data_IF_385741176600
#
_entry.id   IF_385741176600
#
_cell.length_a   1.000
_cell.length_b   1.000
_cell.length_c   1.000
_cell.angle_alpha   90.00
_cell.angle_beta   90.00
_cell.angle_gamma   90.00
#
_symmetry.space_group_name_H-M   'P 1'
#
loop_
_entity.id
_entity.type
_entity.pdbx_description
1 polymer ?
2 non-polymer ?
3 non-polymer ?
4 water ?
#
# COMPACT_ATOMS: atom_id res chain seq x y z
N UNK A 15 -28.06 -17.97 11.78
CA UNK A 15 -28.05 -16.87 10.77
C UNK A 15 -27.47 -17.37 9.45
N UNK A 16 -28.17 -17.03 8.40
CA UNK A 16 -28.07 -17.68 7.12
C UNK A 16 -27.56 -16.61 6.14
N UNK A 17 -26.91 -17.01 5.03
CA UNK A 17 -26.41 -15.97 4.10
C UNK A 17 -27.42 -14.86 3.77
N UNK A 18 -28.65 -15.25 3.44
CA UNK A 18 -29.68 -14.29 3.05
C UNK A 18 -30.07 -13.30 4.17
N UNK A 19 -29.70 -13.62 5.42
CA UNK A 19 -29.97 -12.73 6.56
C UNK A 19 -28.76 -11.91 7.09
N UNK A 20 -27.59 -12.08 6.46
CA UNK A 20 -26.37 -11.40 6.92
C UNK A 20 -26.51 -9.88 6.95
N UNK A 21 -26.99 -9.28 5.86
CA UNK A 21 -27.12 -7.83 5.74
C UNK A 21 -28.11 -7.27 6.73
N UNK A 22 -29.20 -7.99 6.95
CA UNK A 22 -30.22 -7.64 7.92
C UNK A 22 -29.64 -7.61 9.34
N UNK A 23 -28.93 -8.67 9.75
CA UNK A 23 -28.34 -8.79 11.10
C UNK A 23 -27.31 -7.68 11.35
N UNK A 24 -26.43 -7.45 10.38
CA UNK A 24 -25.40 -6.45 10.56
C UNK A 24 -26.02 -5.05 10.61
N UNK A 25 -27.04 -4.84 9.79
CA UNK A 25 -27.66 -3.51 9.63
C UNK A 25 -28.32 -3.01 10.90
N UNK A 26 -28.62 -3.89 11.83
CA UNK A 26 -29.11 -3.49 13.15
C UNK A 26 -28.03 -2.78 13.99
N UNK A 27 -26.74 -2.99 13.67
CA UNK A 27 -25.65 -2.49 14.50
C UNK A 27 -24.69 -1.56 13.76
N UNK A 28 -24.70 -1.61 12.43
CA UNK A 28 -23.70 -0.90 11.66
C UNK A 28 -24.27 -0.32 10.40
N UNK A 29 -23.54 0.63 9.83
CA UNK A 29 -23.77 1.08 8.48
C UNK A 29 -23.40 -0.03 7.49
N UNK A 30 -24.36 -0.48 6.69
CA UNK A 30 -24.08 -1.60 5.78
C UNK A 30 -23.87 -1.10 4.33
N UNK A 31 -22.67 -0.61 4.05
CA UNK A 31 -22.43 0.05 2.76
C UNK A 31 -21.46 -0.72 1.82
N UNK A 32 -21.12 -1.96 2.15
CA UNK A 32 -20.20 -2.73 1.34
C UNK A 32 -20.88 -3.43 0.18
N UNK A 33 -20.21 -4.44 -0.36
CA UNK A 33 -20.71 -5.17 -1.52
C UNK A 33 -21.98 -5.95 -1.24
N UNK A 34 -22.79 -6.10 -2.30
CA UNK A 34 -24.04 -6.84 -2.27
C UNK A 34 -23.96 -8.35 -2.04
N UNK A 35 -22.76 -8.90 -2.02
CA UNK A 35 -22.66 -10.34 -1.94
C UNK A 35 -22.44 -10.75 -0.51
N UNK A 36 -22.51 -12.04 -0.26
CA UNK A 36 -22.09 -12.56 1.02
C UNK A 36 -20.99 -13.55 0.69
N UNK A 37 -19.81 -13.33 1.28
CA UNK A 37 -18.62 -14.10 0.92
C UNK A 37 -18.71 -15.55 1.37
N UNK A 38 -18.60 -16.47 0.43
CA UNK A 38 -18.43 -17.89 0.75
C UNK A 38 -16.95 -18.18 1.01
N UNK A 39 -16.61 -18.43 2.27
CA UNK A 39 -15.22 -18.57 2.70
C UNK A 39 -14.58 -19.85 2.22
N UNK A 40 -15.42 -20.83 1.94
CA UNK A 40 -14.96 -22.15 1.54
C UNK A 40 -14.82 -22.32 0.02
N UNK A 41 -15.82 -21.87 -0.72
CA UNK A 41 -15.90 -22.12 -2.17
C UNK A 41 -15.16 -21.08 -3.02
N UNK A 42 -14.86 -19.92 -2.44
CA UNK A 42 -14.03 -18.90 -3.14
C UNK A 42 -12.62 -19.46 -3.32
N UNK A 43 -11.92 -19.04 -4.39
CA UNK A 43 -10.56 -19.57 -4.60
C UNK A 43 -9.88 -18.87 -5.72
N UNK A 44 -8.59 -18.61 -5.54
CA UNK A 44 -7.78 -18.03 -6.60
C UNK A 44 -8.29 -16.63 -6.91
N UNK A 45 -8.56 -16.36 -8.18
CA UNK A 45 -8.98 -15.04 -8.61
C UNK A 45 -10.50 -14.85 -8.59
N UNK A 46 -11.22 -15.77 -7.93
CA UNK A 46 -12.68 -15.77 -7.89
C UNK A 46 -13.27 -15.68 -6.47
N UNK A 47 -14.15 -14.70 -6.25
CA UNK A 47 -15.03 -14.69 -5.06
C UNK A 47 -16.38 -15.39 -5.34
N UNK A 48 -16.89 -16.15 -4.37
CA UNK A 48 -18.19 -16.80 -4.54
C UNK A 48 -19.23 -16.11 -3.63
N UNK A 49 -20.36 -15.72 -4.21
CA UNK A 49 -21.45 -15.17 -3.46
C UNK A 49 -22.24 -16.35 -2.88
N UNK A 50 -22.31 -16.40 -1.55
CA UNK A 50 -22.99 -17.51 -0.88
C UNK A 50 -24.49 -17.48 -1.11
N UNK A 51 -25.06 -16.35 -1.48
CA UNK A 51 -26.51 -16.26 -1.71
C UNK A 51 -26.90 -16.93 -3.05
N UNK A 52 -26.21 -16.58 -4.14
CA UNK A 52 -26.53 -17.13 -5.49
C UNK A 52 -25.61 -18.27 -5.99
N UNK A 53 -24.40 -18.35 -5.45
CA UNK A 53 -23.40 -19.23 -6.02
C UNK A 53 -22.70 -18.60 -7.23
N UNK A 54 -23.02 -17.36 -7.52
CA UNK A 54 -22.36 -16.66 -8.63
C UNK A 54 -20.87 -16.40 -8.31
N UNK A 55 -20.01 -16.59 -9.32
CA UNK A 55 -18.57 -16.37 -9.19
C UNK A 55 -18.21 -14.98 -9.72
N UNK A 56 -17.35 -14.28 -8.98
CA UNK A 56 -16.94 -12.93 -9.32
C UNK A 56 -15.45 -12.87 -9.56
N UNK A 57 -15.07 -12.32 -10.71
CA UNK A 57 -13.66 -12.17 -11.02
C UNK A 57 -13.09 -11.04 -10.14
N UNK A 58 -12.04 -11.35 -9.39
CA UNK A 58 -11.60 -10.43 -8.33
C UNK A 58 -10.34 -9.67 -8.76
N UNK A 59 -10.55 -8.43 -9.23
CA UNK A 59 -9.42 -7.51 -9.43
C UNK A 59 -9.36 -6.51 -8.26
N UNK A 60 -9.78 -6.93 -7.07
CA UNK A 60 -9.96 -6.01 -5.92
C UNK A 60 -9.14 -6.48 -4.72
N UNK A 61 -9.07 -7.80 -4.57
CA UNK A 61 -8.21 -8.51 -3.62
C UNK A 61 -8.26 -7.90 -2.22
N UNK A 62 -9.48 -7.62 -1.72
CA UNK A 62 -9.68 -7.04 -0.38
C UNK A 62 -8.86 -5.74 -0.22
N UNK A 63 -9.06 -4.82 -1.17
CA UNK A 63 -8.34 -3.55 -1.25
C UNK A 63 -6.83 -3.81 -1.36
N UNK A 64 -6.44 -4.66 -2.31
CA UNK A 64 -5.06 -5.01 -2.56
C UNK A 64 -4.31 -5.69 -1.38
N UNK A 65 -5.03 -6.30 -0.43
CA UNK A 65 -4.40 -6.91 0.73
C UNK A 65 -4.19 -8.45 0.64
N UNK A 66 -4.56 -9.05 -0.50
CA UNK A 66 -4.41 -10.50 -0.71
C UNK A 66 -3.40 -10.76 -1.85
N UNK A 67 -2.26 -11.37 -1.53
CA UNK A 67 -1.21 -11.59 -2.54
C UNK A 67 -1.55 -12.79 -3.44
N UNK A 68 -2.10 -13.83 -2.85
CA UNK A 68 -2.36 -15.09 -3.56
C UNK A 68 -3.85 -15.35 -3.89
N UNK A 69 -4.75 -14.43 -3.49
CA UNK A 69 -6.19 -14.65 -3.62
C UNK A 69 -6.74 -15.58 -2.54
N UNK A 70 -7.98 -16.03 -2.72
CA UNK A 70 -8.66 -16.87 -1.70
C UNK A 70 -8.19 -18.31 -1.73
N UNK A 71 -7.99 -18.86 -0.52
CA UNK A 71 -7.79 -20.30 -0.35
C UNK A 71 -6.72 -20.88 -1.30
N UNK A 72 -5.49 -20.35 -1.24
CA UNK A 72 -4.48 -20.85 -2.19
C UNK A 72 -4.14 -22.32 -1.90
N UNK A 73 -4.00 -23.15 -2.95
CA UNK A 73 -3.72 -24.58 -2.76
C UNK A 73 -2.54 -24.89 -1.83
N UNK A 74 -1.45 -24.13 -1.96
CA UNK A 74 -0.24 -24.35 -1.14
C UNK A 74 -0.52 -24.21 0.35
N UNK A 75 -1.58 -23.49 0.70
CA UNK A 75 -1.95 -23.27 2.09
C UNK A 75 -3.02 -24.29 2.46
N UNK A 76 -4.00 -24.45 1.59
CA UNK A 76 -5.15 -25.30 1.86
C UNK A 76 -4.77 -26.82 1.91
N UNK A 77 -3.86 -27.26 1.04
CA UNK A 77 -3.47 -28.70 1.02
C UNK A 77 -2.30 -29.05 1.94
N UNK A 78 -1.81 -28.09 2.72
CA UNK A 78 -0.60 -28.31 3.51
C UNK A 78 -0.99 -28.71 4.94
N UNK A 79 -1.07 -30.03 5.17
CA UNK A 79 -1.52 -30.54 6.47
C UNK A 79 -0.69 -30.06 7.65
N UNK A 80 0.62 -29.91 7.47
CA UNK A 80 1.50 -29.44 8.55
C UNK A 80 1.24 -27.97 8.89
N UNK A 81 1.01 -27.20 7.83
CA UNK A 81 0.71 -25.78 7.99
C UNK A 81 -0.66 -25.63 8.71
N UNK A 82 -1.64 -26.45 8.34
CA UNK A 82 -2.94 -26.43 9.04
C UNK A 82 -2.75 -26.50 10.53
N UNK A 83 -1.92 -27.45 10.97
CA UNK A 83 -1.64 -27.61 12.40
C UNK A 83 -0.96 -26.39 13.02
N UNK A 84 -0.01 -25.79 12.29
CA UNK A 84 0.71 -24.63 12.82
C UNK A 84 -0.25 -23.42 12.91
N UNK A 85 -1.02 -23.21 11.85
CA UNK A 85 -1.99 -22.14 11.81
C UNK A 85 -3.03 -22.29 12.94
N UNK A 86 -3.57 -23.49 13.11
CA UNK A 86 -4.54 -23.77 14.19
C UNK A 86 -3.98 -23.43 15.58
N UNK A 87 -2.76 -23.89 15.84
CA UNK A 87 -2.06 -23.58 17.09
C UNK A 87 -2.00 -22.10 17.35
N UNK A 88 -1.71 -21.31 16.30
CA UNK A 88 -1.66 -19.85 16.44
C UNK A 88 -3.03 -19.23 16.63
N UNK A 89 -4.01 -19.74 15.88
CA UNK A 89 -5.32 -19.14 15.80
C UNK A 89 -6.16 -19.30 17.06
N UNK A 90 -5.93 -20.37 17.82
CA UNK A 90 -6.71 -20.63 19.02
C UNK A 90 -6.51 -19.58 20.10
N UNK A 91 -5.32 -19.02 20.18
CA UNK A 91 -5.02 -18.01 21.20
C UNK A 91 -4.51 -16.72 20.54
N UNK A 92 -4.27 -15.69 21.32
CA UNK A 92 -3.71 -14.45 20.78
C UNK A 92 -2.69 -13.91 21.78
N UNK A 93 -1.45 -14.44 21.76
CA UNK A 93 -0.39 -14.00 22.68
C UNK A 93 -0.01 -12.53 22.45
N UNK A 94 0.45 -11.85 23.47
CA UNK A 94 1.09 -10.56 23.25
C UNK A 94 2.56 -10.81 22.86
N UNK A 95 2.85 -10.80 21.57
CA UNK A 95 4.20 -11.03 21.05
C UNK A 95 5.21 -9.96 21.46
N UNK A 96 4.71 -8.83 21.95
CA UNK A 96 5.52 -7.76 22.55
C UNK A 96 6.38 -8.31 23.68
N UNK A 97 5.81 -9.22 24.47
CA UNK A 97 6.35 -9.69 25.76
C UNK A 97 6.73 -11.16 25.74
N UNK A 98 6.01 -11.93 24.94
CA UNK A 98 6.14 -13.38 25.00
C UNK A 98 6.44 -13.94 23.61
N UNK A 99 7.64 -14.50 23.46
CA UNK A 99 8.12 -15.02 22.17
C UNK A 99 7.77 -16.48 21.97
N UNK A 100 7.68 -16.89 20.72
CA UNK A 100 7.38 -18.25 20.32
C UNK A 100 8.21 -18.63 19.11
N UNK A 101 8.26 -19.93 18.84
CA UNK A 101 8.90 -20.43 17.62
C UNK A 101 8.18 -19.93 16.34
N UNK A 102 6.85 -19.91 16.40
CA UNK A 102 6.01 -19.46 15.29
C UNK A 102 6.37 -18.04 14.90
N UNK A 103 6.50 -17.18 15.90
CA UNK A 103 6.92 -15.81 15.68
C UNK A 103 8.32 -15.73 15.08
N UNK A 104 9.28 -16.44 15.67
CA UNK A 104 10.67 -16.38 15.17
C UNK A 104 10.81 -16.87 13.72
N UNK A 105 10.10 -17.93 13.35
CA UNK A 105 10.07 -18.39 11.96
C UNK A 105 9.51 -17.35 11.02
N UNK A 106 8.46 -16.64 11.42
CA UNK A 106 7.94 -15.58 10.57
C UNK A 106 9.02 -14.49 10.38
N UNK A 107 9.67 -14.09 11.47
CA UNK A 107 10.59 -12.95 11.43
C UNK A 107 11.78 -13.32 10.55
N UNK A 108 12.30 -14.53 10.71
CA UNK A 108 13.43 -14.90 9.87
C UNK A 108 13.03 -15.04 8.38
N UNK A 109 11.81 -15.50 8.09
CA UNK A 109 11.43 -15.59 6.67
C UNK A 109 11.10 -14.21 6.06
N UNK A 110 10.48 -13.32 6.84
CA UNK A 110 10.30 -11.92 6.43
C UNK A 110 11.66 -11.30 6.05
N UNK A 111 12.65 -11.46 6.94
CA UNK A 111 13.98 -10.90 6.67
C UNK A 111 14.61 -11.51 5.40
N UNK A 112 14.49 -12.82 5.23
CA UNK A 112 15.03 -13.48 4.03
C UNK A 112 14.33 -13.00 2.74
N UNK A 113 13.00 -12.97 2.70
CA UNK A 113 12.29 -12.74 1.45
C UNK A 113 12.12 -11.25 1.11
N UNK A 114 11.82 -10.45 2.12
CA UNK A 114 11.57 -9.02 1.92
C UNK A 114 12.63 -8.10 2.50
N UNK A 115 13.62 -8.63 3.20
CA UNK A 115 14.57 -7.77 3.91
C UNK A 115 15.51 -6.99 3.00
N UNK A 116 16.01 -5.87 3.52
CA UNK A 116 17.00 -5.04 2.87
C UNK A 116 18.15 -4.93 3.88
N UNK A 117 19.40 -5.31 3.49
CA UNK A 117 20.55 -5.27 4.40
C UNK A 117 20.79 -3.91 5.04
N UNK A 118 20.40 -2.82 4.38
CA UNK A 118 20.51 -1.48 4.96
C UNK A 118 19.47 -1.15 6.04
N UNK A 119 18.40 -1.96 6.13
CA UNK A 119 17.26 -1.69 7.03
C UNK A 119 16.99 -2.89 7.96
N UNK A 120 17.91 -3.16 8.91
CA UNK A 120 17.80 -4.39 9.67
C UNK A 120 16.79 -4.37 10.84
N UNK A 121 16.34 -3.20 11.28
CA UNK A 121 15.43 -3.09 12.43
C UNK A 121 14.00 -3.32 11.96
N UNK A 122 13.37 -4.31 12.56
CA UNK A 122 12.00 -4.66 12.20
C UNK A 122 11.13 -4.37 13.39
N UNK A 123 9.91 -3.91 13.12
CA UNK A 123 8.92 -3.68 14.17
C UNK A 123 7.54 -3.97 13.61
N UNK A 124 6.72 -4.73 14.34
CA UNK A 124 5.41 -5.15 13.86
C UNK A 124 4.29 -4.65 14.74
N UNK A 125 3.15 -4.41 14.11
CA UNK A 125 1.96 -3.88 14.77
C UNK A 125 0.72 -4.33 13.93
N UNK A 126 -0.47 -4.28 14.53
CA UNK A 126 -1.70 -4.47 13.74
C UNK A 126 -2.07 -3.13 13.11
N UNK A 127 -2.27 -3.09 11.80
CA UNK A 127 -2.88 -1.93 11.16
C UNK A 127 -1.90 -1.09 10.35
N UNK A 128 -2.27 -0.76 9.11
CA UNK A 128 -1.40 0.03 8.26
C UNK A 128 -1.19 1.47 8.71
N UNK A 129 -2.24 2.13 9.17
CA UNK A 129 -2.04 3.52 9.65
C UNK A 129 -1.05 3.53 10.85
N UNK A 130 -1.13 2.55 11.71
CA UNK A 130 -0.23 2.50 12.86
C UNK A 130 1.22 2.16 12.47
N UNK A 131 1.39 1.41 11.38
CA UNK A 131 2.74 1.19 10.81
C UNK A 131 3.35 2.54 10.42
N UNK A 132 2.57 3.34 9.69
CA UNK A 132 3.04 4.66 9.27
C UNK A 132 3.30 5.51 10.47
N UNK A 133 2.40 5.48 11.45
CA UNK A 133 2.64 6.26 12.67
C UNK A 133 3.95 5.93 13.40
N UNK A 134 4.32 4.66 13.43
CA UNK A 134 5.53 4.28 14.14
C UNK A 134 6.77 4.70 13.39
N UNK A 135 6.69 4.70 12.06
CA UNK A 135 7.73 5.30 11.20
C UNK A 135 7.88 6.79 11.54
N UNK A 136 6.76 7.51 11.64
CA UNK A 136 6.78 8.92 12.07
C UNK A 136 7.37 9.12 13.47
N UNK A 137 6.92 8.34 14.44
CA UNK A 137 7.50 8.39 15.80
C UNK A 137 9.02 8.15 15.79
N UNK A 138 9.48 7.16 15.01
CA UNK A 138 10.91 6.92 14.88
C UNK A 138 11.62 8.18 14.42
N UNK A 139 11.04 8.87 13.43
CA UNK A 139 11.64 10.06 12.84
C UNK A 139 11.63 11.24 13.78
N UNK A 140 10.53 11.45 14.51
CA UNK A 140 10.42 12.58 15.45
C UNK A 140 11.48 12.43 16.53
N UNK A 141 11.64 11.20 17.04
CA UNK A 141 12.60 10.94 18.09
C UNK A 141 14.04 11.13 17.54
N UNK A 142 14.26 10.61 16.34
CA UNK A 142 15.55 10.72 15.70
C UNK A 142 15.95 12.19 15.52
N UNK A 143 15.04 13.01 14.99
CA UNK A 143 15.32 14.42 14.77
C UNK A 143 15.59 15.22 16.07
N UNK A 144 14.77 15.00 17.07
CA UNK A 144 14.95 15.64 18.38
C UNK A 144 16.35 15.29 18.92
N UNK A 145 16.70 14.01 18.92
CA UNK A 145 17.99 13.53 19.47
C UNK A 145 19.18 13.99 18.62
N UNK A 146 19.02 14.00 17.29
CA UNK A 146 20.05 14.50 16.38
C UNK A 146 20.26 16.00 16.62
N UNK A 147 19.18 16.77 16.65
CA UNK A 147 19.20 18.18 17.04
C UNK A 147 19.94 18.39 18.37
N UNK A 148 19.55 17.65 19.41
CA UNK A 148 20.17 17.76 20.73
C UNK A 148 21.69 17.51 20.68
N UNK A 149 22.11 16.51 19.90
CA UNK A 149 23.52 16.10 19.82
C UNK A 149 24.36 17.14 19.13
N UNK A 150 23.69 18.04 18.40
CA UNK A 150 24.38 19.06 17.62
C UNK A 150 24.06 20.47 18.15
N UNK A 151 23.69 20.57 19.42
CA UNK A 151 23.44 21.86 20.05
C UNK A 151 22.17 22.59 19.63
N UNK A 152 21.26 21.91 18.94
CA UNK A 152 19.95 22.48 18.58
C UNK A 152 18.89 22.07 19.61
N UNK A 153 17.96 22.97 19.90
CA UNK A 153 16.86 22.72 20.83
C UNK A 153 16.16 21.37 20.49
N UNK A 154 16.13 20.40 21.44
CA UNK A 154 15.43 19.11 21.29
C UNK A 154 13.90 19.21 21.18
N UNK A 155 13.35 20.40 21.43
CA UNK A 155 11.92 20.60 21.21
C UNK A 155 11.62 20.72 19.73
N UNK A 156 12.67 20.95 18.92
CA UNK A 156 12.49 21.06 17.47
C UNK A 156 12.60 19.67 16.84
N UNK A 157 11.85 19.46 15.75
CA UNK A 157 11.83 18.17 15.03
C UNK A 157 10.45 17.50 15.05
N UNK A 158 9.39 18.26 14.73
CA UNK A 158 8.04 17.76 14.96
C UNK A 158 7.15 17.78 13.71
N UNK A 159 7.69 18.19 12.57
CA UNK A 159 6.85 18.34 11.38
C UNK A 159 7.16 17.30 10.31
N UNK A 160 6.20 17.09 9.43
CA UNK A 160 6.34 16.04 8.43
C UNK A 160 6.06 16.66 7.08
N UNK A 161 7.07 16.61 6.20
CA UNK A 161 6.87 17.05 4.83
C UNK A 161 6.16 15.94 4.07
N UNK A 162 5.16 16.30 3.26
CA UNK A 162 4.39 15.27 2.53
C UNK A 162 3.79 15.85 1.25
N UNK A 163 3.10 14.99 0.50
CA UNK A 163 2.56 15.31 -0.81
C UNK A 163 1.06 15.57 -0.84
N UNK A 164 0.65 16.42 -1.78
CA UNK A 164 -0.77 16.57 -2.08
C UNK A 164 -1.23 15.26 -2.69
N UNK A 165 -2.47 14.89 -2.42
CA UNK A 165 -3.02 13.66 -2.98
C UNK A 165 -2.58 12.38 -2.25
N UNK A 166 -1.87 12.51 -1.14
CA UNK A 166 -1.39 11.40 -0.31
C UNK A 166 -2.50 10.68 0.44
N UNK A 167 -2.35 9.36 0.58
CA UNK A 167 -3.20 8.64 1.53
C UNK A 167 -2.30 7.80 2.42
N UNK A 168 -2.27 8.09 3.72
CA UNK A 168 -1.44 7.35 4.67
C UNK A 168 -2.23 6.73 5.84
N UNK A 169 -3.57 6.86 5.83
CA UNK A 169 -4.38 6.25 6.87
C UNK A 169 -5.30 7.26 7.55
N UNK A 170 -6.06 6.80 8.53
CA UNK A 170 -7.10 7.62 9.12
C UNK A 170 -6.94 7.77 10.63
N UNK A 171 -5.70 7.66 11.09
CA UNK A 171 -5.38 7.73 12.52
C UNK A 171 -4.88 9.12 12.89
N UNK A 172 -4.65 9.34 14.19
CA UNK A 172 -4.36 10.68 14.71
C UNK A 172 -3.29 11.47 13.96
N UNK A 173 -2.12 10.86 13.70
CA UNK A 173 -1.09 11.54 12.89
C UNK A 173 -1.35 11.50 11.38
N UNK A 174 -1.89 10.39 10.88
CA UNK A 174 -2.04 10.26 9.42
C UNK A 174 -3.19 11.11 8.86
N UNK A 175 -4.13 11.50 9.74
CA UNK A 175 -5.18 12.43 9.33
C UNK A 175 -4.62 13.80 9.01
N UNK A 176 -3.41 14.11 9.51
CA UNK A 176 -2.72 15.35 9.11
C UNK A 176 -1.94 15.23 7.80
N UNK A 177 -1.87 14.00 7.28
CA UNK A 177 -1.09 13.75 6.07
C UNK A 177 -2.00 13.46 4.88
N UNK A 178 -2.96 12.56 5.12
CA UNK A 178 -3.96 12.16 4.11
C UNK A 178 -4.75 13.37 3.59
N UNK A 179 -4.82 13.50 2.28
CA UNK A 179 -5.54 14.59 1.66
C UNK A 179 -6.03 14.15 0.27
N UNK A 180 -7.11 13.37 0.26
CA UNK A 180 -7.76 12.96 -0.98
C UNK A 180 -9.23 13.44 -0.97
N UNK A 181 -10.15 12.62 -0.45
CA UNK A 181 -11.56 12.99 -0.26
C UNK A 181 -11.72 13.73 1.07
N UNK A 182 -12.40 14.90 1.05
CA UNK A 182 -12.69 15.68 2.27
C UNK A 182 -13.41 14.87 3.36
N UNK A 183 -14.24 13.92 2.93
CA UNK A 183 -14.95 13.01 3.84
C UNK A 183 -14.01 12.31 4.84
N UNK A 184 -12.78 12.01 4.43
CA UNK A 184 -11.85 11.29 5.30
C UNK A 184 -11.36 12.14 6.48
N UNK A 185 -11.19 13.44 6.25
CA UNK A 185 -10.43 14.32 7.13
C UNK A 185 -11.27 15.43 7.77
N UNK A 186 -12.45 15.73 7.23
CA UNK A 186 -13.21 16.93 7.63
C UNK A 186 -13.58 16.87 9.13
N UNK A 187 -13.47 18.01 9.82
CA UNK A 187 -13.87 18.12 11.25
C UNK A 187 -12.99 17.35 12.26
N UNK A 188 -11.84 16.83 11.83
CA UNK A 188 -10.89 16.14 12.74
C UNK A 188 -9.67 17.05 12.98
N UNK A 189 -9.24 17.26 14.23
CA UNK A 189 -8.09 18.14 14.41
C UNK A 189 -6.78 17.65 13.76
N UNK A 190 -5.99 18.60 13.29
CA UNK A 190 -4.80 18.32 12.49
C UNK A 190 -3.61 19.19 12.93
N UNK A 191 -2.40 18.70 12.68
CA UNK A 191 -1.22 19.54 12.81
C UNK A 191 -1.09 20.26 11.50
N UNK A 192 -0.50 21.44 11.56
CA UNK A 192 -0.23 22.20 10.36
C UNK A 192 1.16 21.79 9.90
N UNK A 193 1.22 20.76 9.07
CA UNK A 193 2.49 20.23 8.55
C UNK A 193 2.62 20.61 7.08
N UNK A 194 3.86 20.84 6.59
CA UNK A 194 4.01 21.36 5.22
C UNK A 194 3.72 20.32 4.14
N UNK A 195 3.00 20.77 3.12
CA UNK A 195 2.47 19.93 2.09
C UNK A 195 2.91 20.55 0.77
N UNK A 196 3.44 19.74 -0.15
CA UNK A 196 3.92 20.22 -1.45
C UNK A 196 3.18 19.55 -2.62
N UNK A 197 3.20 20.20 -3.77
CA UNK A 197 2.64 19.63 -5.01
C UNK A 197 3.26 18.28 -5.35
N UNK A 198 2.44 17.39 -5.90
CA UNK A 198 2.89 16.08 -6.29
C UNK A 198 3.11 16.09 -7.80
N UNK A 199 4.38 16.01 -8.26
CA UNK A 199 4.75 16.10 -9.69
C UNK A 199 4.66 14.79 -10.47
N UNK A 200 3.47 14.21 -10.50
CA UNK A 200 3.28 12.88 -11.07
C UNK A 200 3.24 12.95 -12.60
N UNK A 201 3.61 11.85 -13.25
CA UNK A 201 3.55 11.73 -14.71
C UNK A 201 2.13 11.86 -15.22
N UNK A 202 1.95 12.71 -16.22
CA UNK A 202 0.65 12.81 -16.87
C UNK A 202 0.83 12.69 -18.38
N UNK A 203 -0.24 12.30 -19.10
CA UNK A 203 -0.03 12.10 -20.54
C UNK A 203 0.24 13.44 -21.24
N UNK A 204 1.14 13.39 -22.22
CA UNK A 204 1.47 14.57 -23.02
C UNK A 204 2.34 15.57 -22.27
N UNK A 205 3.30 15.05 -21.50
CA UNK A 205 4.36 15.83 -20.89
C UNK A 205 5.67 15.10 -21.16
N UNK A 206 6.57 15.76 -21.88
CA UNK A 206 7.85 15.16 -22.21
C UNK A 206 8.87 15.45 -21.12
N UNK A 207 10.06 14.84 -21.27
CA UNK A 207 11.18 15.00 -20.34
C UNK A 207 11.32 16.42 -19.74
N UNK A 208 11.56 17.45 -20.59
CA UNK A 208 11.65 18.86 -20.14
C UNK A 208 10.43 19.38 -19.40
N UNK A 209 9.24 19.04 -19.89
CA UNK A 209 8.00 19.44 -19.22
C UNK A 209 7.91 18.82 -17.81
N UNK A 210 8.29 17.55 -17.68
CA UNK A 210 8.28 16.84 -16.39
C UNK A 210 9.31 17.42 -15.45
N UNK A 211 10.48 17.72 -16.01
CA UNK A 211 11.60 18.25 -15.24
C UNK A 211 11.21 19.59 -14.59
N UNK A 212 10.42 20.39 -15.31
CA UNK A 212 9.95 21.69 -14.83
C UNK A 212 8.89 21.54 -13.73
N UNK A 213 8.02 20.54 -13.89
CA UNK A 213 7.04 20.16 -12.85
C UNK A 213 7.74 19.73 -11.56
N UNK A 214 8.71 18.82 -11.66
CA UNK A 214 9.47 18.38 -10.49
C UNK A 214 10.23 19.53 -9.81
N UNK A 215 10.86 20.40 -10.63
CA UNK A 215 11.65 21.54 -10.11
C UNK A 215 10.80 22.44 -9.22
N UNK A 216 9.53 22.60 -9.59
CA UNK A 216 8.59 23.39 -8.80
C UNK A 216 8.25 22.73 -7.45
N UNK A 217 8.01 21.43 -7.45
CA UNK A 217 7.80 20.67 -6.21
C UNK A 217 9.02 20.78 -5.31
N UNK A 218 10.19 20.59 -5.93
CA UNK A 218 11.49 20.66 -5.26
C UNK A 218 11.71 22.05 -4.64
N UNK A 219 11.33 23.09 -5.37
CA UNK A 219 11.43 24.46 -4.89
C UNK A 219 10.57 24.64 -3.63
N UNK A 220 9.33 24.13 -3.66
CA UNK A 220 8.42 24.15 -2.53
C UNK A 220 8.97 23.35 -1.35
N UNK A 221 9.61 22.22 -1.63
CA UNK A 221 10.23 21.41 -0.57
C UNK A 221 11.36 22.18 0.15
N UNK A 222 12.25 22.77 -0.65
CA UNK A 222 13.37 23.55 -0.13
C UNK A 222 12.88 24.72 0.73
N UNK A 223 11.86 25.41 0.25
CA UNK A 223 11.28 26.54 0.96
C UNK A 223 10.74 26.12 2.34
N UNK A 224 10.06 24.95 2.38
CA UNK A 224 9.61 24.39 3.67
C UNK A 224 10.77 24.14 4.62
N UNK A 225 11.84 23.50 4.14
CA UNK A 225 12.99 23.22 5.00
C UNK A 225 13.62 24.52 5.50
N UNK A 226 13.76 25.50 4.62
CA UNK A 226 14.44 26.76 4.99
C UNK A 226 13.56 27.62 5.92
N UNK A 227 12.25 27.53 5.82
CA UNK A 227 11.40 28.38 6.66
C UNK A 227 10.97 27.76 8.00
N UNK A 228 11.32 26.49 8.20
CA UNK A 228 11.02 25.75 9.43
C UNK A 228 12.33 25.06 9.88
N UNK A 229 13.39 25.86 10.21
CA UNK A 229 14.71 25.25 10.36
C UNK A 229 14.77 24.24 11.49
N UNK A 230 15.32 23.07 11.18
CA UNK A 230 15.54 21.99 12.15
C UNK A 230 14.26 21.35 12.67
N UNK A 231 13.13 21.72 12.09
CA UNK A 231 11.84 21.31 12.64
C UNK A 231 11.14 20.27 11.76
N UNK A 232 11.64 20.03 10.56
CA UNK A 232 11.07 18.95 9.69
C UNK A 232 11.84 17.63 9.93
N UNK A 233 11.16 16.62 10.48
CA UNK A 233 11.85 15.35 10.88
C UNK A 233 11.98 14.41 9.72
N UNK A 234 11.03 14.49 8.78
CA UNK A 234 10.99 13.56 7.66
C UNK A 234 10.13 14.04 6.50
N UNK A 235 10.37 13.40 5.37
CA UNK A 235 9.52 13.47 4.21
C UNK A 235 8.92 12.06 4.03
N UNK A 236 7.59 11.99 3.90
CA UNK A 236 6.90 10.71 3.72
C UNK A 236 6.25 10.76 2.38
N UNK A 237 6.30 9.63 1.67
CA UNK A 237 5.60 9.48 0.40
C UNK A 237 5.22 8.05 0.10
N UNK A 238 4.13 7.88 -0.63
CA UNK A 238 3.87 6.66 -1.40
C UNK A 238 4.71 6.70 -2.70
N UNK A 239 5.46 5.62 -3.01
CA UNK A 239 6.25 5.57 -4.25
C UNK A 239 5.36 5.68 -5.49
N UNK A 240 4.11 5.18 -5.37
CA UNK A 240 3.03 5.38 -6.32
C UNK A 240 1.80 5.68 -5.49
N UNK A 241 1.16 6.81 -5.75
CA UNK A 241 -0.02 7.18 -4.97
C UNK A 241 -1.22 6.31 -5.39
N UNK A 242 -1.76 5.52 -4.47
CA UNK A 242 -2.80 4.56 -4.81
C UNK A 242 -4.18 5.16 -4.75
N UNK A 243 -4.65 5.38 -3.53
CA UNK A 243 -5.99 5.87 -3.34
C UNK A 243 -6.25 7.22 -3.99
N UNK A 244 -5.21 8.03 -4.13
CA UNK A 244 -5.33 9.34 -4.77
C UNK A 244 -5.46 9.28 -6.28
N UNK A 245 -5.27 8.10 -6.88
CA UNK A 245 -5.46 7.89 -8.32
C UNK A 245 -4.36 7.20 -9.13
N UNK A 246 -3.65 6.24 -8.54
CA UNK A 246 -2.54 5.58 -9.23
C UNK A 246 -1.64 6.59 -9.95
N UNK A 247 -1.04 7.47 -9.17
CA UNK A 247 -0.15 8.50 -9.73
C UNK A 247 1.27 8.08 -9.53
N UNK A 248 1.99 8.05 -10.64
CA UNK A 248 3.35 7.52 -10.71
C UNK A 248 4.34 8.69 -10.83
N UNK A 249 5.51 8.51 -10.27
CA UNK A 249 6.52 9.59 -10.19
C UNK A 249 7.75 9.04 -10.84
N UNK A 250 8.47 9.93 -11.51
CA UNK A 250 9.78 9.55 -12.03
C UNK A 250 10.75 9.27 -10.90
N UNK A 251 11.68 8.33 -11.12
CA UNK A 251 12.74 8.13 -10.12
C UNK A 251 13.55 9.41 -9.84
N UNK A 252 13.74 10.24 -10.87
CA UNK A 252 14.48 11.53 -10.72
C UNK A 252 13.91 12.38 -9.58
N UNK A 253 12.58 12.40 -9.46
CA UNK A 253 11.97 13.21 -8.41
C UNK A 253 12.39 12.74 -7.00
N UNK A 254 12.28 11.44 -6.77
CA UNK A 254 12.62 10.90 -5.46
C UNK A 254 14.14 10.99 -5.18
N UNK A 255 14.97 10.79 -6.21
CA UNK A 255 16.45 10.93 -6.08
C UNK A 255 16.81 12.34 -5.65
N UNK A 256 16.13 13.34 -6.20
CA UNK A 256 16.27 14.72 -5.75
C UNK A 256 15.80 14.93 -4.32
N UNK A 257 14.61 14.38 -3.99
CA UNK A 257 14.14 14.44 -2.59
C UNK A 257 15.09 13.77 -1.60
N UNK A 258 15.66 12.65 -2.00
CA UNK A 258 16.68 11.96 -1.19
C UNK A 258 17.85 12.91 -0.85
N UNK A 259 18.31 13.64 -1.85
CA UNK A 259 19.45 14.57 -1.62
C UNK A 259 19.07 15.74 -0.74
N UNK A 260 17.90 16.31 -0.98
CA UNK A 260 17.39 17.40 -0.14
C UNK A 260 17.20 16.97 1.30
N UNK A 261 16.66 15.75 1.50
CA UNK A 261 16.49 15.21 2.84
C UNK A 261 17.84 15.11 3.56
N UNK A 262 18.87 14.64 2.84
CA UNK A 262 20.18 14.53 3.46
C UNK A 262 20.78 15.90 3.76
N UNK A 263 20.61 16.84 2.85
CA UNK A 263 21.10 18.19 3.06
C UNK A 263 20.54 18.82 4.34
N UNK A 264 19.25 18.57 4.62
CA UNK A 264 18.62 19.16 5.81
C UNK A 264 18.47 18.23 7.02
N UNK A 265 19.19 17.11 7.04
CA UNK A 265 19.13 16.08 8.12
C UNK A 265 17.71 15.64 8.49
N UNK A 266 16.99 15.19 7.47
CA UNK A 266 15.62 14.68 7.60
C UNK A 266 15.58 13.26 7.00
N UNK A 267 14.81 12.38 7.63
CA UNK A 267 14.67 10.99 7.14
C UNK A 267 13.72 10.92 5.96
N UNK A 268 13.95 9.98 5.06
CA UNK A 268 13.03 9.76 3.97
C UNK A 268 12.27 8.47 4.27
N UNK A 269 10.95 8.57 4.37
CA UNK A 269 10.14 7.40 4.62
C UNK A 269 9.22 7.06 3.43
N UNK A 270 9.26 5.80 2.98
CA UNK A 270 8.33 5.37 1.96
C UNK A 270 7.20 4.61 2.57
N UNK A 271 5.98 5.00 2.23
CA UNK A 271 4.78 4.26 2.66
C UNK A 271 4.49 3.24 1.56
N UNK A 272 4.90 1.99 1.81
CA UNK A 272 4.69 0.87 0.89
C UNK A 272 3.52 -0.03 1.31
N UNK A 273 2.60 0.51 2.09
CA UNK A 273 1.46 -0.31 2.55
C UNK A 273 0.69 -0.83 1.33
N UNK A 274 0.49 0.01 0.32
CA UNK A 274 -0.19 -0.46 -0.92
C UNK A 274 0.72 -1.04 -2.01
N UNK A 275 1.94 -0.54 -2.13
CA UNK A 275 2.82 -0.94 -3.21
C UNK A 275 3.61 -2.20 -2.94
N UNK A 276 3.69 -2.59 -1.67
CA UNK A 276 4.67 -3.56 -1.22
C UNK A 276 4.33 -5.01 -1.50
N UNK A 277 5.27 -5.86 -1.13
CA UNK A 277 5.10 -7.31 -1.18
C UNK A 277 4.81 -7.81 -2.60
N UNK A 278 5.56 -7.30 -3.57
CA UNK A 278 5.58 -7.91 -4.90
C UNK A 278 4.67 -7.37 -5.98
N UNK A 279 3.69 -6.53 -5.63
CA UNK A 279 2.72 -6.04 -6.58
C UNK A 279 3.32 -5.38 -7.82
N UNK A 280 4.39 -4.59 -7.62
CA UNK A 280 5.01 -3.88 -8.74
C UNK A 280 6.05 -4.72 -9.47
N UNK A 281 6.29 -5.94 -9.01
CA UNK A 281 7.27 -6.81 -9.63
C UNK A 281 8.54 -7.03 -8.84
N UNK A 282 8.76 -6.24 -7.78
CA UNK A 282 9.87 -6.41 -6.86
C UNK A 282 9.28 -6.47 -5.46
N UNK A 283 10.04 -6.97 -4.49
CA UNK A 283 9.61 -6.92 -3.10
C UNK A 283 8.99 -5.56 -2.73
N UNK A 284 9.68 -4.47 -3.05
CA UNK A 284 9.24 -3.11 -2.74
C UNK A 284 9.34 -2.25 -3.96
N UNK A 285 8.43 -1.28 -4.12
CA UNK A 285 8.52 -0.39 -5.28
C UNK A 285 9.80 0.45 -5.27
N UNK A 286 10.29 0.83 -4.09
CA UNK A 286 11.49 1.68 -4.02
C UNK A 286 12.69 0.99 -4.67
N UNK A 287 12.71 -0.34 -4.69
CA UNK A 287 13.84 -1.08 -5.28
C UNK A 287 13.96 -0.82 -6.79
N UNK A 288 12.84 -0.44 -7.42
CA UNK A 288 12.84 -0.12 -8.84
C UNK A 288 13.10 1.37 -9.12
N UNK A 289 12.94 2.21 -8.12
CA UNK A 289 13.21 3.63 -8.26
C UNK A 289 14.68 3.95 -7.97
N UNK A 290 15.42 3.00 -7.39
CA UNK A 290 16.82 3.21 -7.02
C UNK A 290 17.00 4.42 -6.04
N UNK A 291 16.08 4.55 -5.08
CA UNK A 291 16.25 5.52 -4.01
C UNK A 291 16.27 4.70 -2.72
N UNK A 292 17.23 4.96 -1.84
CA UNK A 292 17.30 4.26 -0.54
C UNK A 292 16.52 5.03 0.52
N UNK A 293 15.43 4.44 1.05
CA UNK A 293 14.76 5.12 2.17
C UNK A 293 15.48 4.87 3.54
N UNK A 294 15.15 5.67 4.56
CA UNK A 294 15.68 5.38 5.90
C UNK A 294 14.73 4.45 6.63
N UNK A 295 13.45 4.61 6.31
CA UNK A 295 12.43 3.80 6.90
C UNK A 295 11.31 3.45 5.89
N UNK A 296 10.80 2.21 5.96
CA UNK A 296 9.71 1.75 5.08
C UNK A 296 8.54 1.26 5.98
N UNK A 297 7.32 1.77 5.75
CA UNK A 297 6.12 1.26 6.43
C UNK A 297 5.47 0.24 5.48
N UNK A 298 5.03 -0.90 6.02
CA UNK A 298 4.37 -1.94 5.22
C UNK A 298 3.07 -2.45 5.88
N UNK A 299 2.27 -3.16 5.10
CA UNK A 299 0.99 -3.68 5.60
C UNK A 299 0.24 -4.32 4.45
N UNK A 300 -1.09 -4.38 4.58
CA UNK A 300 -1.96 -5.03 3.59
C UNK A 300 -1.51 -6.46 3.23
N UNK A 301 -0.84 -6.67 2.08
CA UNK A 301 -0.47 -8.04 1.68
C UNK A 301 0.40 -8.80 2.69
N UNK A 302 1.20 -8.06 3.47
CA UNK A 302 2.04 -8.66 4.51
C UNK A 302 1.19 -9.21 5.69
N UNK A 303 -0.10 -8.87 5.75
CA UNK A 303 -1.07 -9.36 6.79
C UNK A 303 -0.78 -8.73 8.17
N UNK A 304 0.42 -8.97 8.70
CA UNK A 304 0.97 -8.17 9.82
C UNK A 304 1.54 -6.87 9.25
N UNK A 305 1.40 -5.80 10.02
CA UNK A 305 1.88 -4.50 9.53
C UNK A 305 3.16 -4.11 10.29
N UNK A 306 3.87 -3.10 9.80
CA UNK A 306 5.04 -2.65 10.56
C UNK A 306 6.01 -1.75 9.80
N UNK A 307 7.23 -1.67 10.33
CA UNK A 307 8.26 -0.82 9.76
C UNK A 307 9.59 -1.63 9.66
N UNK A 308 10.35 -1.30 8.63
CA UNK A 308 11.79 -1.69 8.51
C UNK A 308 12.57 -0.39 8.54
N UNK A 309 13.64 -0.34 9.32
CA UNK A 309 14.40 0.89 9.48
C UNK A 309 15.89 0.65 9.52
N UNK A 310 16.64 1.69 9.15
CA UNK A 310 18.11 1.59 9.09
C UNK A 310 18.64 2.83 8.38
N UNK A 311 19.65 2.65 7.52
CA UNK A 311 20.36 3.78 6.94
C UNK A 311 20.66 4.86 8.03
N UNK A 312 20.17 6.10 7.90
CA UNK A 312 20.59 7.14 8.84
C UNK A 312 20.06 6.96 10.27
N UNK A 313 19.03 6.12 10.44
CA UNK A 313 18.44 5.92 11.79
C UNK A 313 19.51 5.50 12.79
N UNK A 314 20.42 4.64 12.34
CA UNK A 314 21.46 4.12 13.22
C UNK A 314 22.50 5.15 13.69
N UNK A 315 22.55 6.33 13.07
CA UNK A 315 23.49 7.40 13.50
C UNK A 315 23.16 8.00 14.85
N UNK A 316 21.92 7.78 15.32
CA UNK A 316 21.49 8.25 16.64
C UNK A 316 21.45 6.94 17.44
N UNK A 317 22.41 6.74 18.33
CA UNK A 317 22.59 5.45 19.00
C UNK A 317 21.40 5.05 19.90
N UNK A 318 20.71 6.05 20.46
CA UNK A 318 19.58 5.83 21.39
C UNK A 318 18.24 6.07 20.68
N UNK A 319 18.12 5.59 19.44
CA UNK A 319 16.91 5.70 18.67
C UNK A 319 15.84 4.69 19.21
N UNK A 320 14.62 4.73 18.67
CA UNK A 320 13.49 3.97 19.24
C UNK A 320 13.63 2.48 19.06
N UNK A 321 14.54 2.04 18.20
CA UNK A 321 14.79 0.61 17.99
C UNK A 321 15.83 0.05 18.94
N UNK A 322 16.54 0.96 19.62
CA UNK A 322 17.63 0.61 20.52
C UNK A 322 17.23 0.77 22.01
N UNK A 323 16.17 1.52 22.30
CA UNK A 323 15.76 1.88 23.66
C UNK A 323 14.39 1.22 23.98
N UNK A 324 14.31 0.45 25.07
CA UNK A 324 13.07 -0.23 25.42
C UNK A 324 11.91 0.73 25.66
N UNK A 325 10.73 0.31 25.19
CA UNK A 325 9.45 0.91 25.54
C UNK A 325 9.12 2.22 24.86
N UNK A 326 9.92 2.65 23.87
CA UNK A 326 9.59 3.87 23.11
C UNK A 326 8.48 3.60 22.09
N UNK A 327 8.52 2.42 21.47
CA UNK A 327 7.44 1.91 20.61
C UNK A 327 6.82 0.66 21.22
N UNK A 328 5.51 0.52 21.10
CA UNK A 328 4.86 -0.68 21.64
C UNK A 328 3.41 -0.73 21.20
N UNK A 329 2.82 -1.92 21.35
CA UNK A 329 1.37 -2.13 21.32
C UNK A 329 1.11 -3.37 22.17
N UNK A 330 -0.15 -3.58 22.57
CA UNK A 330 -0.47 -4.78 23.37
C UNK A 330 -0.02 -6.07 22.69
N UNK A 331 -0.44 -6.31 21.46
CA UNK A 331 -0.17 -7.64 20.90
C UNK A 331 1.13 -7.76 20.10
N UNK A 332 1.66 -6.61 19.62
CA UNK A 332 2.81 -6.59 18.70
C UNK A 332 2.52 -7.36 17.41
N UNK A 333 1.33 -7.17 16.87
CA UNK A 333 0.93 -7.88 15.68
C UNK A 333 0.17 -9.16 16.03
N UNK A 334 -0.61 -9.65 15.07
CA UNK A 334 -1.43 -10.80 15.28
C UNK A 334 -0.62 -12.06 14.93
N UNK A 335 -0.43 -12.96 15.90
CA UNK A 335 0.36 -14.18 15.65
C UNK A 335 -0.22 -15.04 14.50
N UNK A 336 -1.56 -15.10 14.38
CA UNK A 336 -2.20 -15.80 13.27
C UNK A 336 -1.78 -15.20 11.92
N UNK A 337 -1.76 -13.87 11.83
CA UNK A 337 -1.28 -13.19 10.62
C UNK A 337 0.19 -13.46 10.29
N UNK A 338 1.04 -13.56 11.32
CA UNK A 338 2.47 -13.89 11.13
C UNK A 338 2.65 -15.28 10.57
N UNK A 339 1.92 -16.24 11.12
CA UNK A 339 2.01 -17.62 10.63
C UNK A 339 1.49 -17.76 9.16
N UNK A 340 0.36 -17.12 8.83
CA UNK A 340 -0.17 -17.07 7.45
C UNK A 340 0.84 -16.38 6.50
N UNK A 341 1.34 -15.22 6.92
CA UNK A 341 2.29 -14.43 6.15
C UNK A 341 3.55 -15.22 5.90
N UNK A 342 4.03 -15.95 6.93
CA UNK A 342 5.22 -16.78 6.74
C UNK A 342 5.02 -17.77 5.58
N UNK A 343 3.89 -18.48 5.61
CA UNK A 343 3.62 -19.47 4.57
C UNK A 343 3.46 -18.81 3.18
N UNK A 344 2.77 -17.67 3.12
CA UNK A 344 2.59 -16.89 1.88
C UNK A 344 3.96 -16.47 1.31
N UNK A 345 4.85 -15.96 2.17
CA UNK A 345 6.20 -15.56 1.73
C UNK A 345 6.98 -16.75 1.15
N UNK A 346 6.82 -17.91 1.76
CA UNK A 346 7.47 -19.12 1.26
C UNK A 346 6.96 -19.51 -0.15
N UNK A 347 5.66 -19.36 -0.37
CA UNK A 347 5.06 -19.61 -1.70
C UNK A 347 5.67 -18.61 -2.71
N UNK A 348 5.69 -17.34 -2.35
CA UNK A 348 6.23 -16.31 -3.23
C UNK A 348 7.67 -16.65 -3.67
N UNK A 349 8.48 -17.06 -2.69
CA UNK A 349 9.89 -17.37 -2.91
C UNK A 349 10.05 -18.63 -3.79
N UNK A 350 9.25 -19.66 -3.49
CA UNK A 350 9.35 -20.98 -4.13
C UNK A 350 8.84 -20.95 -5.56
N UNK A 351 7.80 -20.15 -5.81
CA UNK A 351 7.18 -20.14 -7.15
C UNK A 351 7.61 -18.98 -8.04
N UNK A 352 8.53 -18.14 -7.56
CA UNK A 352 9.03 -16.99 -8.34
C UNK A 352 7.95 -15.96 -8.66
N UNK A 353 7.10 -15.66 -7.67
CA UNK A 353 5.93 -14.80 -7.93
C UNK A 353 6.24 -13.33 -8.21
N UNK A 354 7.38 -12.81 -7.76
CA UNK A 354 7.76 -11.44 -8.16
C UNK A 354 7.94 -11.38 -9.68
N UNK A 355 8.63 -12.37 -10.24
CA UNK A 355 8.88 -12.41 -11.67
C UNK A 355 7.60 -12.66 -12.47
N UNK A 356 6.72 -13.49 -11.94
CA UNK A 356 5.40 -13.69 -12.53
C UNK A 356 4.59 -12.38 -12.57
N UNK A 357 4.74 -11.57 -11.52
CA UNK A 357 4.12 -10.26 -11.50
C UNK A 357 4.65 -9.29 -12.58
N UNK A 358 5.97 -9.31 -12.79
CA UNK A 358 6.58 -8.53 -13.87
C UNK A 358 5.97 -8.97 -15.22
N UNK A 359 5.95 -10.27 -15.50
CA UNK A 359 5.50 -10.73 -16.82
C UNK A 359 4.01 -10.51 -17.08
N UNK A 360 3.16 -10.80 -16.09
CA UNK A 360 1.72 -10.63 -16.27
C UNK A 360 1.33 -9.17 -16.19
N UNK A 361 2.11 -8.40 -15.45
CA UNK A 361 2.02 -6.97 -15.43
C UNK A 361 2.22 -6.34 -16.81
N UNK A 362 3.23 -6.79 -17.55
CA UNK A 362 3.50 -6.32 -18.95
C UNK A 362 2.32 -6.69 -19.85
N UNK A 363 1.78 -7.90 -19.64
CA UNK A 363 0.62 -8.34 -20.37
C UNK A 363 -0.60 -7.46 -20.11
N UNK A 364 -0.93 -7.23 -18.84
CA UNK A 364 -2.09 -6.39 -18.48
C UNK A 364 -1.97 -4.98 -19.09
N UNK A 365 -0.77 -4.40 -18.96
CA UNK A 365 -0.49 -3.07 -19.47
C UNK A 365 -0.65 -2.99 -20.98
N UNK A 366 -0.13 -3.98 -21.71
CA UNK A 366 -0.33 -4.10 -23.17
C UNK A 366 -1.82 -4.10 -23.57
N UNK A 367 -2.65 -4.85 -22.84
CA UNK A 367 -4.10 -4.84 -23.09
C UNK A 367 -4.74 -3.51 -22.83
N UNK A 368 -4.23 -2.75 -21.84
CA UNK A 368 -4.80 -1.42 -21.54
C UNK A 368 -4.41 -0.41 -22.63
N UNK A 369 -3.20 -0.59 -23.19
CA UNK A 369 -2.74 0.22 -24.34
C UNK A 369 -3.64 -0.07 -25.55
N UNK A 370 -3.96 -1.34 -25.77
CA UNK A 370 -4.91 -1.70 -26.82
C UNK A 370 -6.28 -1.06 -26.63
N UNK A 371 -6.84 -1.12 -25.41
CA UNK A 371 -8.10 -0.45 -25.11
C UNK A 371 -8.03 1.04 -25.45
N UNK A 372 -6.92 1.66 -25.07
CA UNK A 372 -6.71 3.08 -25.30
C UNK A 372 -6.76 3.42 -26.80
N UNK A 373 -6.12 2.59 -27.62
CA UNK A 373 -6.14 2.72 -29.07
C UNK A 373 -7.55 2.59 -29.62
N UNK A 374 -8.30 1.60 -29.15
CA UNK A 374 -9.66 1.34 -29.65
C UNK A 374 -10.70 2.36 -29.17
N UNK A 375 -10.45 2.95 -28.00
CA UNK A 375 -11.37 3.92 -27.39
C UNK A 375 -10.66 5.21 -26.93
N UNK A 376 -9.99 5.89 -27.87
CA UNK A 376 -9.05 6.98 -27.56
C UNK A 376 -9.66 8.14 -26.80
N UNK A 377 -10.95 8.37 -26.94
CA UNK A 377 -11.59 9.50 -26.27
C UNK A 377 -12.04 9.17 -24.85
N UNK A 378 -12.00 7.88 -24.51
CA UNK A 378 -12.70 7.38 -23.34
C UNK A 378 -11.74 6.70 -22.36
N UNK A 379 -10.81 5.91 -22.88
CA UNK A 379 -9.85 5.18 -22.07
C UNK A 379 -8.57 6.03 -22.03
N UNK A 380 -8.43 6.84 -20.97
CA UNK A 380 -7.32 7.79 -20.83
C UNK A 380 -6.19 7.32 -19.92
N UNK A 381 -4.97 7.68 -20.31
CA UNK A 381 -3.81 7.54 -19.44
C UNK A 381 -3.65 6.11 -18.87
N UNK A 382 -3.62 5.08 -19.76
CA UNK A 382 -3.31 3.73 -19.28
C UNK A 382 -1.91 3.71 -18.67
N UNK A 383 -1.76 3.05 -17.52
CA UNK A 383 -0.51 3.19 -16.76
C UNK A 383 -0.37 2.06 -15.75
N UNK A 384 0.86 1.83 -15.27
CA UNK A 384 1.11 0.75 -14.35
C UNK A 384 2.57 0.42 -14.13
N UNK A 385 2.82 -0.26 -13.00
CA UNK A 385 4.11 -0.88 -12.70
C UNK A 385 3.79 -2.26 -12.17
N UNK A 386 4.28 -3.30 -12.85
CA UNK A 386 3.90 -4.69 -12.50
C UNK A 386 2.39 -4.83 -12.59
N UNK A 387 1.78 -5.46 -11.58
CA UNK A 387 0.33 -5.67 -11.59
C UNK A 387 -0.49 -4.48 -11.07
N UNK A 388 0.19 -3.41 -10.68
CA UNK A 388 -0.48 -2.25 -10.16
C UNK A 388 -0.76 -1.35 -11.36
N UNK A 389 -1.96 -1.49 -11.94
CA UNK A 389 -2.30 -0.86 -13.22
C UNK A 389 -3.61 -0.13 -13.09
N UNK A 390 -3.85 0.80 -14.01
CA UNK A 390 -5.01 1.69 -13.97
C UNK A 390 -5.21 2.38 -15.32
N UNK A 391 -6.41 2.95 -15.48
CA UNK A 391 -6.67 3.96 -16.49
C UNK A 391 -7.73 4.89 -15.95
N UNK A 392 -7.96 5.99 -16.65
CA UNK A 392 -8.94 6.99 -16.24
C UNK A 392 -10.01 7.19 -17.31
N UNK A 393 -11.12 7.74 -16.88
CA UNK A 393 -12.21 8.09 -17.76
C UNK A 393 -12.35 9.64 -17.86
N UNK A 394 -13.10 10.14 -18.84
CA UNK A 394 -13.30 11.59 -19.00
C UNK A 394 -13.91 12.30 -17.79
N UNK A 395 -14.88 11.66 -17.15
CA UNK A 395 -15.56 12.29 -16.03
C UNK A 395 -15.77 11.26 -14.91
N UNK A 396 -16.08 11.74 -13.71
CA UNK A 396 -16.37 10.80 -12.64
C UNK A 396 -17.68 10.02 -12.87
N UNK A 397 -18.66 10.64 -13.53
CA UNK A 397 -19.89 9.94 -13.90
C UNK A 397 -19.59 8.73 -14.79
N UNK A 398 -18.70 8.91 -15.77
CA UNK A 398 -18.33 7.79 -16.66
C UNK A 398 -17.65 6.69 -15.86
N UNK A 399 -16.73 7.08 -14.97
CA UNK A 399 -15.99 6.14 -14.10
C UNK A 399 -16.94 5.32 -13.24
N UNK A 400 -17.85 5.99 -12.52
CA UNK A 400 -18.80 5.31 -11.65
C UNK A 400 -19.69 4.33 -12.42
N UNK A 401 -20.14 4.76 -13.61
CA UNK A 401 -20.95 3.90 -14.47
C UNK A 401 -20.19 2.68 -14.95
N UNK A 402 -18.93 2.86 -15.35
CA UNK A 402 -18.13 1.72 -15.80
C UNK A 402 -17.98 0.68 -14.68
N UNK A 403 -17.77 1.16 -13.46
CA UNK A 403 -17.67 0.25 -12.34
C UNK A 403 -18.96 -0.57 -12.11
N UNK A 404 -20.11 0.10 -12.22
CA UNK A 404 -21.41 -0.54 -12.11
C UNK A 404 -21.63 -1.57 -13.21
N UNK A 405 -21.28 -1.22 -14.45
CA UNK A 405 -21.40 -2.10 -15.59
C UNK A 405 -20.53 -3.35 -15.46
N UNK A 406 -19.35 -3.19 -14.82
CA UNK A 406 -18.46 -4.31 -14.56
C UNK A 406 -19.01 -5.21 -13.44
N UNK A 407 -19.60 -4.58 -12.43
CA UNK A 407 -20.23 -5.30 -11.35
C UNK A 407 -21.36 -6.22 -11.90
N UNK A 408 -22.17 -5.70 -12.82
CA UNK A 408 -23.26 -6.47 -13.43
C UNK A 408 -22.73 -7.66 -14.20
N UNK A 409 -21.51 -7.51 -14.74
CA UNK A 409 -20.78 -8.56 -15.41
C UNK A 409 -19.86 -9.37 -14.49
N UNK A 410 -20.01 -9.22 -13.17
CA UNK A 410 -19.30 -10.09 -12.21
C UNK A 410 -17.77 -9.88 -12.24
N UNK A 411 -17.33 -8.64 -12.45
CA UNK A 411 -15.91 -8.28 -12.32
C UNK A 411 -15.79 -7.17 -11.26
N UNK A 412 -14.97 -7.42 -10.23
CA UNK A 412 -14.78 -6.46 -9.14
C UNK A 412 -13.49 -5.66 -9.36
N UNK A 413 -13.63 -4.35 -9.54
CA UNK A 413 -12.49 -3.43 -9.61
C UNK A 413 -12.73 -2.31 -8.60
N UNK A 414 -11.73 -1.48 -8.35
CA UNK A 414 -11.86 -0.40 -7.37
C UNK A 414 -11.71 0.97 -8.03
N UNK A 415 -12.51 1.94 -7.60
CA UNK A 415 -12.24 3.31 -8.06
C UNK A 415 -11.08 3.94 -7.27
N UNK A 416 -10.56 5.04 -7.81
CA UNK A 416 -9.58 5.88 -7.11
C UNK A 416 -9.71 7.29 -7.64
N UNK A 417 -9.46 8.27 -6.77
CA UNK A 417 -9.55 9.67 -7.12
C UNK A 417 -10.89 10.04 -7.74
N UNK A 418 -10.85 11.01 -8.67
CA UNK A 418 -12.06 11.49 -9.31
C UNK A 418 -12.46 10.64 -10.50
N UNK A 419 -11.48 10.06 -11.22
CA UNK A 419 -11.80 9.45 -12.53
C UNK A 419 -10.99 8.20 -12.88
N UNK A 420 -10.38 7.57 -11.89
CA UNK A 420 -9.54 6.39 -12.11
C UNK A 420 -10.26 5.09 -11.79
N UNK A 421 -9.96 4.05 -12.58
CA UNK A 421 -10.31 2.68 -12.28
C UNK A 421 -8.97 1.96 -12.10
N UNK A 422 -8.82 1.26 -10.96
CA UNK A 422 -7.59 0.52 -10.71
C UNK A 422 -7.80 -1.00 -10.68
N UNK A 423 -6.75 -1.71 -11.08
CA UNK A 423 -6.74 -3.15 -11.12
C UNK A 423 -5.79 -3.53 -10.01
N UNK A 424 -6.25 -4.44 -9.15
CA UNK A 424 -5.42 -5.02 -8.08
C UNK A 424 -5.60 -6.54 -8.10
N UNK A 425 -5.06 -7.23 -9.13
CA UNK A 425 -5.20 -8.69 -9.22
C UNK A 425 -4.24 -9.39 -8.23
N UNK A 426 -4.50 -10.68 -7.90
CA UNK A 426 -3.53 -11.41 -7.08
C UNK A 426 -2.24 -11.66 -7.88
N UNK A 427 -1.13 -11.91 -7.19
CA UNK A 427 0.13 -12.21 -7.86
C UNK A 427 0.01 -13.45 -8.74
N UNK A 428 -1.00 -14.29 -8.46
CA UNK A 428 -1.19 -15.59 -9.10
C UNK A 428 -2.17 -15.53 -10.31
N UNK A 429 -2.67 -14.34 -10.64
CA UNK A 429 -3.60 -14.14 -11.76
C UNK A 429 -3.03 -14.74 -13.06
N UNK A 430 -3.88 -15.35 -13.87
CA UNK A 430 -3.44 -15.91 -15.18
C UNK A 430 -3.74 -14.94 -16.33
N UNK A 431 -3.19 -15.21 -17.51
CA UNK A 431 -3.45 -14.31 -18.65
C UNK A 431 -4.89 -14.44 -19.12
N UNK A 432 -5.48 -15.63 -18.95
CA UNK A 432 -6.92 -15.81 -19.30
C UNK A 432 -7.84 -14.99 -18.41
N UNK A 433 -7.50 -14.91 -17.13
CA UNK A 433 -8.23 -14.07 -16.18
C UNK A 433 -8.12 -12.59 -16.52
N UNK A 434 -6.92 -12.14 -16.91
CA UNK A 434 -6.72 -10.78 -17.39
C UNK A 434 -7.56 -10.56 -18.66
N UNK A 435 -7.57 -11.55 -19.55
CA UNK A 435 -8.37 -11.45 -20.80
C UNK A 435 -9.85 -11.30 -20.46
N UNK A 436 -10.35 -12.12 -19.53
CA UNK A 436 -11.75 -11.99 -19.10
C UNK A 436 -12.06 -10.61 -18.55
N UNK A 437 -11.12 -10.01 -17.81
CA UNK A 437 -11.39 -8.70 -17.23
C UNK A 437 -11.48 -7.66 -18.35
N UNK A 438 -10.55 -7.75 -19.29
CA UNK A 438 -10.46 -6.81 -20.41
C UNK A 438 -11.69 -6.96 -21.33
N UNK A 439 -12.08 -8.21 -21.61
CA UNK A 439 -13.31 -8.47 -22.39
C UNK A 439 -14.53 -7.81 -21.73
N UNK A 440 -14.64 -7.88 -20.39
CA UNK A 440 -15.71 -7.19 -19.67
C UNK A 440 -15.68 -5.70 -19.85
N UNK A 441 -14.49 -5.11 -19.85
CA UNK A 441 -14.37 -3.64 -20.01
C UNK A 441 -14.80 -3.25 -21.43
N UNK A 442 -14.34 -4.02 -22.41
CA UNK A 442 -14.71 -3.80 -23.82
C UNK A 442 -16.23 -3.87 -24.02
N UNK A 443 -16.88 -4.81 -23.36
CA UNK A 443 -18.33 -4.92 -23.43
C UNK A 443 -19.05 -3.75 -22.80
N UNK A 444 -18.52 -3.27 -21.67
CA UNK A 444 -19.18 -2.22 -20.89
C UNK A 444 -19.01 -0.84 -21.50
N UNK A 445 -17.92 -0.62 -22.20
CA UNK A 445 -17.57 0.73 -22.69
C UNK A 445 -18.57 1.38 -23.65
N UNK A 446 -19.06 0.63 -24.67
CA UNK A 446 -20.09 1.23 -25.52
C UNK A 446 -21.32 1.66 -24.73
N UNK A 447 -21.65 0.95 -23.64
CA UNK A 447 -22.80 1.29 -22.81
C UNK A 447 -22.58 2.60 -22.03
N UNK A 448 -21.37 2.78 -21.47
CA UNK A 448 -21.04 4.02 -20.78
C UNK A 448 -21.04 5.28 -21.70
N UNK A 449 -20.43 5.21 -22.88
CA UNK A 449 -20.37 6.34 -23.85
C UNK A 449 -21.73 6.99 -24.23
X LIG B 1 -0.98 3.92 3.68
X LIG B 1 -1.35 3.50 2.40
X LIG B 1 -0.53 3.95 1.20
X LIG B 1 -2.50 2.68 2.26
X LIG B 1 -2.76 2.05 1.04
X LIG B 1 -3.22 2.30 3.41
X LIG B 1 -4.32 1.28 3.33
X LIG B 1 -2.81 2.70 4.69
X LIG B 1 -1.67 3.51 4.82
X LIG B 1 -3.74 2.47 5.89
X LIG B 1 -3.84 1.07 6.16
X LIG B 1 -5.00 0.50 7.14
X LIG B 1 -4.93 1.41 8.37
X LIG B 1 -6.39 0.69 6.53
X LIG B 1 -4.74 -0.98 7.53
X LIG C 1 -7.57 2.35 -0.72
X LIG C 1 -8.76 2.32 -1.11
X LIG C 1 -6.59 2.34 -1.50
X LIG C 1 -7.38 2.42 0.74
X LIG C 1 -6.38 1.97 1.27
X LIG C 1 -8.49 3.13 1.50
X LIG C 1 -8.84 2.58 2.88
X LIG C 1 -9.66 3.65 3.58
X LIG C 1 -9.60 3.72 4.83
X LIG C 1 -10.37 4.45 2.91
#
# INVERSE_FOLDING_TARGET
MAAVVKSVALAGRPTTPDRVHEVLGRSMLVDGLDIVLDLTRSGGSYLVDAITGRRYLDMFTFVASSALGMNPPALVDDREFHAELMQAALNKPSNSDVYSVAMARFVETFARVLGDPALPHLFFVEGGALAVENALKAAFDWKSRHNQAHGIDPALGTQVLHLRGAFHGRSGYTLSLTNTKPTITARFPKFDWPRIDAPYMRPGLDEPAMAALEAEALRQARAAFETRPHDIACFVAEPIQGEGGDRHFRPEFFAAMRELCDEFDALLIFDEVQTGCGLTGTAWAYQQLDVAPDIVAFGKKTQVCGVMAGRRVDEVADNVFAVPSRLNSTWGGNLTDMVRARRILEVIEAEGLFERAVQHGKYLRARLDELAADFPAVVLDPRGRGLMCAFSLPTTADRDELIRQLWQRAVIVLPAGADTVRFRPPLTVSTAEIDAAIAAVRSALPVVT
PLP N1 C2 C2A C3 O3 C4 C4A C5 C6 C5A O4P P O1P O2P O3P
AKG C1 O1 O2 C2 O5 C3 C4 C5 O3 O4
#
